data_IF_750140413268
#
_entry.id   IF_750140413268
#
_cell.length_a   1.000
_cell.length_b   1.000
_cell.length_c   1.000
_cell.angle_alpha   90.00
_cell.angle_beta   90.00
_cell.angle_gamma   90.00
#
_symmetry.space_group_name_H-M   'P 1'
#
loop_
_entity.id
_entity.type
_entity.pdbx_description
1 polymer ?
#
# COMPACT_ATOMS: atom_id res chain seq x y z
N UNK A 1 5.86 -35.83 -2.42
CA UNK A 1 4.46 -35.07 -1.91
C UNK A 1 4.33 -33.64 -2.22
N UNK A 2 3.72 -33.65 -3.31
CA UNK A 2 4.01 -32.36 -4.00
C UNK A 2 2.26 -31.54 -3.36
N UNK A 3 2.81 -30.75 -2.27
CA UNK A 3 1.69 -29.82 -1.89
C UNK A 3 0.77 -28.76 -3.05
N UNK A 4 -0.44 -29.40 -2.59
CA UNK A 4 -1.12 -28.27 -3.88
C UNK A 4 -1.71 -27.19 -3.07
N UNK A 5 -0.76 -25.83 -3.58
CA UNK A 5 -1.57 -24.64 -2.75
C UNK A 5 -2.94 -24.51 -3.90
N UNK A 6 -3.70 -23.75 -3.06
CA UNK A 6 -4.56 -23.17 -3.14
C UNK A 6 -3.97 -21.54 -3.82
N UNK A 7 -5.49 -21.27 -5.09
CA UNK A 7 -5.29 -20.07 -5.53
C UNK A 7 -4.68 -18.69 -4.71
N UNK A 8 -5.44 -18.77 -3.22
CA UNK A 8 -5.96 -17.53 -2.91
C UNK A 8 -4.42 -17.78 -1.72
N UNK A 9 -3.71 -18.78 -1.74
CA UNK A 9 -2.56 -19.01 -1.00
C UNK A 9 -1.41 -18.26 -1.76
N UNK A 10 -1.64 -18.57 -2.85
CA UNK A 10 -0.42 -17.97 -4.30
C UNK A 10 -0.58 -16.58 -4.17
N UNK A 11 -2.11 -15.95 -4.25
CA UNK A 11 -2.19 -14.61 -3.89
C UNK A 11 -1.89 -13.66 -2.84
N UNK A 12 -1.86 -14.40 -2.15
CA UNK A 12 -1.78 -13.58 -0.69
C UNK A 12 -0.41 -13.76 -0.58
N UNK A 13 0.92 -14.95 -0.96
CA UNK A 13 2.39 -15.12 -1.15
C UNK A 13 2.59 -13.96 -1.98
N UNK A 14 2.33 -13.99 -2.88
CA UNK A 14 2.19 -12.59 -4.18
C UNK A 14 2.19 -11.44 -3.00
N UNK A 15 1.18 -10.97 -2.91
CA UNK A 15 1.01 -9.77 -2.16
C UNK A 15 2.47 -9.25 -0.92
N UNK A 16 2.41 -10.28 -0.63
CA UNK A 16 3.72 -10.61 0.68
C UNK A 16 5.16 -9.92 0.05
N UNK A 17 5.59 -10.86 -1.30
CA UNK A 17 6.22 -10.41 -1.52
C UNK A 17 6.38 -9.20 -2.53
N UNK A 18 5.19 -8.84 -2.55
CA UNK A 18 5.28 -7.67 -3.96
C UNK A 18 5.11 -6.39 -2.72
N UNK A 19 4.78 -6.48 -1.46
CA UNK A 19 4.55 -5.41 -0.61
C UNK A 19 5.81 -5.40 0.19
N UNK A 20 6.58 -6.85 0.60
CA UNK A 20 7.61 -6.70 1.09
C UNK A 20 8.80 -6.08 0.33
N UNK A 21 9.02 -6.06 -1.25
CA UNK A 21 9.92 -5.82 -2.17
C UNK A 21 9.50 -4.20 -2.36
N UNK A 22 8.57 -4.16 -2.45
CA UNK A 22 7.87 -2.61 -2.49
C UNK A 22 8.07 -1.82 -0.84
N UNK A 23 8.25 -1.97 -0.09
CA UNK A 23 8.65 -1.67 1.35
C UNK A 23 10.03 -1.13 1.29
N UNK A 24 11.12 -2.54 0.99
CA UNK A 24 12.31 -2.75 1.04
C UNK A 24 12.84 -1.54 0.23
N UNK A 25 12.25 -1.24 -1.31
CA UNK A 25 13.06 -0.31 -2.12
C UNK A 25 12.03 0.93 -2.09
N UNK A 26 11.28 0.95 -1.70
CA UNK A 26 10.60 2.43 -1.41
C UNK A 26 11.50 3.91 -0.72
N UNK A 27 11.59 4.47 -1.76
CA UNK A 27 12.20 6.02 -1.15
C UNK A 27 11.45 6.48 -0.64
N UNK A 28 10.48 6.72 0.05
CA UNK A 28 9.65 7.54 0.46
C UNK A 28 8.28 6.27 0.34
N UNK A 29 7.20 6.41 1.87
CA UNK A 29 6.28 6.18 2.22
C UNK A 29 5.06 6.39 2.65
N UNK A 30 4.18 6.90 1.92
CA UNK A 30 3.25 7.94 2.97
C UNK A 30 1.98 7.20 2.89
N UNK A 31 1.79 6.87 4.72
CA UNK A 31 0.92 6.09 5.12
C UNK A 31 0.27 6.91 6.25
N UNK A 32 -1.44 6.48 6.02
CA UNK A 32 -2.26 7.07 7.29
C UNK A 32 -2.93 6.10 7.92
N UNK A 33 -1.75 5.71 8.47
CA UNK A 33 -2.52 4.38 10.14
C UNK A 33 -2.35 4.95 11.26
N UNK A 34 -3.05 4.86 12.03
CA UNK A 34 -2.86 4.61 13.47
C UNK A 34 -3.16 3.53 14.19
N UNK A 35 -3.82 2.84 14.00
CA UNK A 35 -3.94 1.46 14.36
C UNK A 35 -3.93 0.14 12.93
N UNK A 36 -2.99 -0.67 12.83
CA UNK A 36 -2.91 -1.09 11.42
C UNK A 36 -4.39 -1.99 11.45
N UNK A 37 -5.14 -2.62 12.59
CA UNK A 37 -6.58 -3.00 12.42
C UNK A 37 -7.34 -1.97 11.47
N UNK A 38 -7.45 -0.84 12.03
CA UNK A 38 -8.55 0.21 11.52
C UNK A 38 -8.23 0.52 10.11
N UNK A 39 -9.37 1.77 9.34
CA UNK A 39 -9.22 1.32 8.44
C UNK A 39 -7.93 2.73 7.53
N UNK A 40 -7.06 2.25 7.00
CA UNK A 40 -5.79 2.63 6.50
C UNK A 40 -5.81 2.39 4.82
N UNK A 41 -4.99 3.73 4.52
CA UNK A 41 -4.43 3.29 2.78
C UNK A 41 -2.75 3.45 3.31
N UNK A 42 -1.87 3.24 1.96
CA UNK A 42 -0.92 2.88 2.45
C UNK A 42 0.07 3.13 1.39
N UNK A 43 0.44 3.90 0.83
CA UNK A 43 1.25 4.45 -0.92
C UNK A 43 2.13 4.28 -0.75
N UNK A 44 3.45 3.27 -1.78
CA UNK A 44 5.00 3.36 -1.48
C UNK A 44 5.11 4.21 -3.07
N UNK A 45 6.34 5.22 -2.96
CA UNK A 45 6.71 5.17 -4.12
C UNK A 45 8.35 5.39 -4.32
N UNK A 46 8.90 5.09 -5.52
CA UNK A 46 10.30 4.35 -5.85
C UNK A 46 10.43 5.54 -7.30
N UNK A 47 11.91 6.22 -6.73
CA UNK A 47 12.24 6.92 -8.35
C UNK A 47 10.87 7.70 -9.16
N UNK A 48 10.28 8.24 -8.46
CA UNK A 48 9.03 9.06 -8.91
C UNK A 48 7.65 8.58 -9.33
N UNK A 49 7.57 6.80 -9.15
CA UNK A 49 6.51 5.98 -9.47
C UNK A 49 5.69 5.24 -8.18
N UNK A 50 4.64 5.69 -8.06
CA UNK A 50 4.09 4.34 -7.19
C UNK A 50 3.93 3.05 -7.70
N UNK A 51 4.69 2.71 -6.47
CA UNK A 51 4.64 0.93 -6.40
C UNK A 51 4.16 0.41 -5.70
N UNK A 52 3.29 0.91 -4.73
CA UNK A 52 2.47 0.01 -3.87
C UNK A 52 1.35 0.87 -3.39
N UNK A 53 0.29 0.09 -3.89
CA UNK A 53 -0.55 0.72 -3.18
C UNK A 53 -1.88 -0.14 -2.35
N UNK A 54 -1.91 -0.40 -1.09
CA UNK A 54 -2.84 -1.37 0.20
C UNK A 54 -3.83 -0.49 0.29
N UNK A 55 -5.27 -0.69 0.49
CA UNK A 55 -6.56 -0.63 0.90
C UNK A 55 -6.78 -1.75 2.00
N UNK A 56 -7.26 -1.03 3.15
CA UNK A 56 -7.79 -2.04 4.06
C UNK A 56 -9.37 -2.71 3.75
N UNK A 57 -9.48 -3.46 4.36
CA UNK A 57 -10.79 -3.98 3.77
C UNK A 57 -12.02 -2.64 4.56
N UNK A 58 -11.90 -2.30 5.34
CA UNK A 58 -12.71 -1.09 6.27
C UNK A 58 -12.83 -0.10 5.22
N UNK A 59 -11.52 -0.05 4.74
CA UNK A 59 -11.94 1.48 3.60
C UNK A 59 -12.71 1.27 2.80
N UNK A 60 -12.82 -0.11 2.30
CA UNK A 60 -13.79 -0.67 1.17
C UNK A 60 -15.23 -0.75 1.53
N UNK A 61 -15.42 -0.27 2.80
CA UNK A 61 -17.26 -0.21 2.95
C UNK A 61 -17.30 1.45 3.67
N UNK A 62 -16.35 2.44 3.02
CA UNK A 62 -16.71 3.18 3.10
C UNK A 62 -17.15 4.49 2.40
N UNK A 63 -17.73 5.30 2.11
CA UNK A 63 -18.09 6.17 1.28
C UNK A 63 -17.24 6.43 -0.07
N UNK A 64 -17.27 6.80 -1.12
CA UNK A 64 -16.32 6.76 -1.95
C UNK A 64 -15.59 7.43 -1.91
N UNK A 65 -16.54 9.08 -1.96
CA UNK A 65 -15.68 10.12 -1.78
C UNK A 65 -14.57 10.10 -1.08
N UNK A 66 -14.46 9.46 0.60
CA UNK A 66 -14.13 9.52 1.85
C UNK A 66 -12.36 8.82 1.21
N UNK A 67 -13.07 7.54 0.47
CA UNK A 67 -12.00 6.65 0.01
C UNK A 67 -10.97 7.36 -0.67
N UNK A 68 -11.73 8.21 -1.68
CA UNK A 68 -10.55 8.88 -2.45
C UNK A 68 -10.18 9.83 -1.76
N UNK A 69 -10.76 10.96 -0.56
CA UNK A 69 -9.54 11.73 -0.49
C UNK A 69 -8.98 11.20 0.62
N UNK A 70 -8.40 10.02 0.85
CA UNK A 70 -7.56 9.68 1.98
C UNK A 70 -6.63 8.79 1.10
N UNK A 71 -6.92 8.35 -0.19
CA UNK A 71 -6.11 7.81 -1.12
C UNK A 71 -5.38 9.01 -1.94
N UNK A 72 -5.90 10.52 -2.30
CA UNK A 72 -5.59 11.30 -2.49
C UNK A 72 -4.13 11.96 -1.63
N UNK A 73 -4.86 12.09 -0.30
CA UNK A 73 -3.72 12.50 0.71
C UNK A 73 -2.53 11.46 0.98
N UNK A 74 -2.52 10.19 0.61
CA UNK A 74 -1.79 9.42 1.16
C UNK A 74 -0.54 9.71 0.17
N UNK A 75 -1.26 9.53 -1.67
CA UNK A 75 -0.46 9.67 -3.03
C UNK A 75 0.53 11.00 -2.56
N UNK A 76 -0.11 12.06 -2.18
CA UNK A 76 0.48 13.38 -2.22
C UNK A 76 1.54 13.50 -1.21
N UNK A 77 1.62 12.43 0.04
CA UNK A 77 2.45 12.57 1.16
C UNK A 77 3.72 11.85 0.35
N UNK A 78 3.46 10.45 0.32
CA UNK A 78 4.11 10.01 -0.45
C UNK A 78 5.19 10.42 -1.71
N UNK A 79 4.96 11.29 -2.36
CA UNK A 79 5.63 12.23 -3.41
C UNK A 79 6.84 12.91 -2.41
N UNK A 80 5.62 13.91 -1.72
CA UNK A 80 6.53 15.20 -1.14
C UNK A 80 7.56 14.60 -0.30
N UNK A 81 7.42 13.80 0.58
CA UNK A 81 8.89 12.42 1.41
C UNK A 81 9.40 12.26 0.15
N UNK A 82 9.47 11.23 -1.06
CA UNK A 82 10.35 11.36 -1.85
C UNK A 82 11.02 12.33 -2.66
N UNK A 83 10.10 13.60 -2.73
CA UNK A 83 11.35 14.89 -3.50
C UNK A 83 12.09 15.58 -1.91
N UNK A 84 11.96 15.04 -1.36
CA UNK A 84 13.12 15.47 0.03
C UNK A 84 13.92 14.94 -0.27
N UNK A 85 14.68 13.85 -0.76
CA UNK A 85 15.71 13.35 -1.08
C UNK A 85 16.85 13.84 -2.10
N UNK A 86 16.19 14.56 -3.04
CA UNK A 86 16.77 15.67 -4.09
C UNK A 86 18.12 16.61 -4.09
#
# INVERSE_FOLDING_TARGET
MTMRRTLAEIFADMETVWSEAAFTTAEAVGIAVDDPDDPHVAVAVHDGQITYIGISDGMLRMPLDQLQDMLNACIFNAFSLAGTNQ
#
